data_IF_516597524461
#
_entry.id   IF_516597524461
#
_cell.length_a   1.000
_cell.length_b   1.000
_cell.length_c   1.000
_cell.angle_alpha   90.00
_cell.angle_beta   90.00
_cell.angle_gamma   90.00
#
_symmetry.space_group_name_H-M   'P 1'
#
loop_
_entity.id
_entity.type
_entity.pdbx_description
1 polymer ?
#
# COMPACT_ATOMS: atom_id res chain seq x y z
N UNK A 1 -24.02 -2.93 -1.84
CA UNK A 1 -24.70 -1.76 -1.08
C UNK A 1 -24.27 -1.70 0.09
N UNK A 2 -24.13 -2.99 0.80
CA UNK A 2 -23.77 -2.80 2.64
C UNK A 2 -21.90 -2.28 2.67
N UNK A 3 -21.31 -2.52 1.66
CA UNK A 3 -20.23 -1.98 1.90
C UNK A 3 -19.81 -0.09 1.68
N UNK A 4 -20.99 0.56 1.20
CA UNK A 4 -20.87 1.61 0.93
C UNK A 4 -20.71 2.24 1.85
N UNK A 5 -21.07 2.24 2.73
CA UNK A 5 -21.46 3.42 3.87
C UNK A 5 -19.37 2.86 4.23
N UNK A 6 -19.03 1.71 4.51
CA UNK A 6 -17.25 1.62 4.58
C UNK A 6 -16.44 2.51 3.97
N UNK A 7 -16.52 2.72 3.00
CA UNK A 7 -15.71 3.81 1.41
C UNK A 7 -15.93 5.25 2.37
N UNK A 8 -17.46 5.53 2.63
CA UNK A 8 -17.03 6.81 3.04
C UNK A 8 -16.66 7.41 4.14
N UNK A 9 -16.07 6.16 5.24
CA UNK A 9 -16.31 6.14 6.39
C UNK A 9 -14.33 6.13 6.20
N UNK A 10 -13.79 4.91 5.06
CA UNK A 10 -12.65 5.12 4.44
C UNK A 10 -12.06 6.45 4.08
N UNK A 11 -12.79 7.35 2.95
CA UNK A 11 -12.62 8.52 2.95
C UNK A 11 -12.39 9.60 4.19
N UNK A 12 -12.96 9.61 5.16
CA UNK A 12 -12.86 10.30 6.35
C UNK A 12 -11.76 10.09 7.16
N UNK A 13 -11.00 8.56 7.00
CA UNK A 13 -10.41 7.69 8.23
C UNK A 13 -8.68 8.00 7.68
N UNK A 14 -9.07 8.03 6.10
CA UNK A 14 -7.32 8.47 5.62
C UNK A 14 -6.71 9.25 6.17
N UNK A 15 -7.27 10.69 5.60
CA UNK A 15 -7.11 11.44 6.28
C UNK A 15 -6.90 11.75 7.34
N UNK A 16 -7.35 11.27 8.32
CA UNK A 16 -7.17 11.24 9.87
C UNK A 16 -6.00 10.67 10.45
N UNK A 17 -5.98 9.21 9.62
CA UNK A 17 -4.49 8.46 9.35
C UNK A 17 -3.38 9.12 9.38
N UNK A 18 -3.23 10.05 8.10
CA UNK A 18 -2.23 10.62 7.71
C UNK A 18 -1.91 12.25 8.70
N UNK A 19 -3.07 12.69 9.17
CA UNK A 19 -2.47 13.84 9.86
C UNK A 19 -1.59 13.45 11.33
N UNK A 20 -2.39 12.20 11.77
CA UNK A 20 -1.82 11.43 12.94
C UNK A 20 0.01 11.20 12.56
N UNK A 21 -0.03 10.74 11.36
CA UNK A 21 1.14 9.90 10.93
C UNK A 21 2.31 10.61 10.82
N UNK A 22 2.15 12.12 9.26
CA UNK A 22 2.91 13.07 9.08
C UNK A 22 3.64 13.85 10.70
N UNK A 23 2.85 13.86 11.85
CA UNK A 23 3.49 14.49 13.09
C UNK A 23 4.53 13.00 14.05
N UNK A 24 4.42 12.14 13.45
CA UNK A 24 4.54 10.74 14.35
C UNK A 24 3.81 10.46 15.21
N UNK A 25 2.79 10.64 15.30
CA UNK A 25 1.95 10.25 16.20
C UNK A 25 1.16 8.76 16.05
N UNK A 26 2.41 8.05 15.95
CA UNK A 26 1.47 6.72 15.84
C UNK A 26 0.82 5.80 16.80
N UNK A 27 1.31 5.86 18.49
CA UNK A 27 0.49 4.96 18.98
C UNK A 27 -0.87 5.32 19.11
N UNK A 28 -1.63 6.63 19.20
CA UNK A 28 -3.38 6.04 18.82
C UNK A 28 -3.90 5.53 17.83
N UNK A 29 -2.92 5.93 16.97
CA UNK A 29 -3.51 4.62 15.66
C UNK A 29 -3.63 2.94 15.44
N UNK A 30 -2.52 3.00 16.68
CA UNK A 30 -2.07 1.84 16.65
C UNK A 30 -2.95 1.29 18.03
N UNK A 31 -3.33 1.42 18.81
CA UNK A 31 -4.27 1.00 19.78
C UNK A 31 -5.65 1.27 19.47
N UNK A 32 -6.19 2.08 18.76
CA UNK A 32 -7.57 2.16 18.04
C UNK A 32 -7.67 0.93 17.21
N UNK A 33 -6.33 0.33 16.24
CA UNK A 33 -6.25 -0.45 15.26
C UNK A 33 -6.94 -1.48 16.17
N UNK A 34 -5.82 -2.07 16.97
CA UNK A 34 -5.91 -3.07 17.32
C UNK A 34 -7.38 -3.42 18.21
N UNK A 35 -7.97 -2.25 19.09
CA UNK A 35 -9.11 -2.16 19.53
C UNK A 35 -10.37 -2.45 18.75
N UNK A 36 -10.58 -2.13 17.44
CA UNK A 36 -11.46 -2.20 16.24
C UNK A 36 -11.26 -3.66 16.15
N UNK A 37 -9.95 -3.89 15.88
CA UNK A 37 -9.56 -5.37 14.97
C UNK A 37 -10.24 -6.23 16.21
N UNK A 38 -10.59 -6.40 17.64
CA UNK A 38 -11.29 -7.34 18.47
C UNK A 38 -12.62 -7.12 18.54
N UNK A 39 -12.70 -5.44 18.71
CA UNK A 39 -14.57 -5.72 18.47
C UNK A 39 -14.77 -5.84 16.95
N UNK A 40 -14.49 -6.08 15.73
CA UNK A 40 -14.60 -6.45 14.68
C UNK A 40 -14.61 -7.78 14.38
N UNK A 41 -14.04 -8.30 14.79
CA UNK A 41 -14.32 -10.41 15.19
C UNK A 41 -15.58 -10.82 16.21
N UNK A 42 -16.01 -10.34 16.96
CA UNK A 42 -16.95 -9.92 17.89
C UNK A 42 -18.43 -9.98 17.14
N UNK A 43 -17.88 -8.34 16.17
CA UNK A 43 -19.13 -7.75 15.66
C UNK A 43 -19.56 -8.97 14.17
N UNK A 44 -18.14 -9.33 13.71
CA UNK A 44 -18.51 -10.61 12.32
C UNK A 44 -19.05 -11.69 13.22
N UNK A 45 -18.64 -12.41 14.43
CA UNK A 45 -19.33 -13.27 14.88
C UNK A 45 -20.93 -13.72 15.98
N UNK A 46 -21.63 -12.05 15.86
CA UNK A 46 -22.72 -11.90 16.39
C UNK A 46 -23.51 -11.80 15.14
N UNK A 47 -23.37 -10.97 13.79
CA UNK A 47 -24.13 -10.54 12.69
C UNK A 47 -23.71 -11.88 11.59
N UNK A 48 -23.02 -12.52 11.42
CA UNK A 48 -23.01 -13.03 10.68
C UNK A 48 -23.41 -14.55 11.32
N UNK A 49 -23.16 -14.66 12.54
CA UNK A 49 -23.60 -16.93 13.03
C UNK A 49 -25.06 -16.29 14.07
N UNK A 50 -25.11 -15.10 14.59
CA UNK A 50 -26.05 -15.15 15.66
C UNK A 50 -27.09 -14.27 15.18
N UNK A 51 -27.15 -13.42 14.21
CA UNK A 51 -28.10 -12.53 13.48
C UNK A 51 -28.72 -13.06 12.35
N UNK A 52 -27.48 -14.66 11.85
CA UNK A 52 -28.02 -15.18 10.55
C UNK A 52 -27.74 -14.19 9.21
N UNK A 53 -26.84 -12.98 9.36
CA UNK A 53 -27.03 -12.06 8.04
C UNK A 53 -26.59 -12.66 7.00
N UNK A 54 -25.21 -13.62 7.41
CA UNK A 54 -24.20 -14.17 6.30
C UNK A 54 -23.54 -12.98 6.13
N UNK A 55 -23.03 -13.38 4.57
CA UNK A 55 -22.36 -11.89 4.07
C UNK A 55 -22.38 -10.89 4.22
N UNK A 56 -23.83 -10.07 4.41
CA UNK A 56 -24.78 -9.11 4.52
C UNK A 56 -24.07 -8.61 6.45
N UNK A 57 -23.95 -9.81 7.15
CA UNK A 57 -23.79 -9.50 8.79
C UNK A 57 -22.22 -8.77 8.70
N UNK A 58 -21.25 -9.21 7.26
CA UNK A 58 -19.66 -9.11 7.76
C UNK A 58 -19.54 -8.20 6.90
N UNK A 59 -20.03 -7.45 5.97
CA UNK A 59 -20.00 -5.97 5.30
C UNK A 59 -20.39 -5.10 6.49
N UNK A 60 -21.65 -5.50 6.68
CA UNK A 60 -21.74 -4.23 8.24
C UNK A 60 -21.34 -4.43 9.49
N UNK A 61 -20.88 -5.33 9.79
CA UNK A 61 -19.30 -5.70 10.82
C UNK A 61 -18.44 -4.25 10.44
N UNK A 62 -17.88 -4.75 9.09
CA UNK A 62 -17.04 -3.91 8.44
C UNK A 62 -16.78 -2.16 8.20
N UNK A 63 -18.36 -2.16 7.73
CA UNK A 63 -19.04 -0.22 8.16
C UNK A 63 -18.74 -0.43 9.75
N UNK A 64 -19.37 -0.92 10.27
CA UNK A 64 -19.17 -0.37 11.87
C UNK A 64 -17.49 0.18 12.48
N UNK A 65 -17.06 -1.33 12.01
CA UNK A 65 -15.71 -0.92 12.88
C UNK A 65 -15.45 0.20 11.82
N UNK A 66 -14.77 0.72 10.52
CA UNK A 66 -14.72 1.66 10.14
C UNK A 66 -14.92 3.02 10.68
N UNK A 67 -16.10 3.11 10.98
CA UNK A 67 -16.96 4.21 10.97
C UNK A 67 -16.29 4.52 13.16
N UNK A 68 -16.51 3.56 13.71
CA UNK A 68 -15.77 3.53 15.03
C UNK A 68 -14.98 4.33 15.17
N UNK A 69 -13.87 3.43 14.08
CA UNK A 69 -12.50 4.06 13.93
C UNK A 69 -12.09 5.43 13.49
N UNK A 70 -12.95 6.04 12.67
CA UNK A 70 -13.14 7.68 12.61
C UNK A 70 -13.58 8.03 13.40
N UNK A 71 -14.95 7.51 14.26
CA UNK A 71 -14.81 8.35 16.08
C UNK A 71 -13.80 8.52 16.97
N UNK A 72 -13.16 7.18 17.11
CA UNK A 72 -12.35 7.15 17.97
C UNK A 72 -11.23 8.20 17.69
N UNK A 73 -10.45 7.93 16.63
CA UNK A 73 -9.18 8.98 15.97
C UNK A 73 -9.83 10.36 16.21
N UNK A 74 -11.03 10.29 15.59
CA UNK A 74 -11.76 11.68 15.48
C UNK A 74 -11.54 12.87 17.20
N UNK A 75 -12.01 11.63 18.05
CA UNK A 75 -12.09 11.97 19.27
C UNK A 75 -10.65 12.51 20.01
N UNK A 76 -9.97 11.45 19.52
CA UNK A 76 -8.65 11.79 19.52
C UNK A 76 -7.92 12.89 19.74
N UNK A 77 -7.92 12.91 18.30
CA UNK A 77 -7.64 14.52 17.13
C UNK A 77 -8.30 16.17 18.30
N UNK A 78 -9.58 16.05 18.30
CA UNK A 78 -10.97 16.51 18.75
C UNK A 78 -9.71 16.97 20.49
N UNK A 79 -9.43 16.07 21.23
CA UNK A 79 -9.07 16.73 23.05
C UNK A 79 -7.93 16.17 23.10
N UNK A 80 -6.85 15.08 22.31
CA UNK A 80 -5.26 15.15 22.75
C UNK A 80 -4.77 16.41 23.10
N UNK A 81 -3.90 16.97 23.91
CA UNK A 81 -2.93 18.06 23.54
C UNK A 81 -2.13 17.93 22.49
N UNK A 82 -1.68 16.54 22.54
CA UNK A 82 -0.59 16.02 21.30
C UNK A 82 -0.83 17.08 19.91
N UNK A 83 -2.51 17.09 19.23
CA UNK A 83 -2.98 17.78 17.72
C UNK A 83 -3.48 19.12 18.33
N UNK A 84 -2.84 19.84 19.81
CA UNK A 84 -3.49 21.42 19.76
C UNK A 84 -2.76 22.26 18.92
N UNK A 85 -1.59 22.04 18.88
CA UNK A 85 -0.96 22.91 17.80
C UNK A 85 -1.12 22.75 16.33
N UNK A 86 -1.32 21.68 16.05
CA UNK A 86 -1.77 21.38 14.38
C UNK A 86 -3.48 21.10 13.99
N UNK A 87 -4.29 21.42 15.17
CA UNK A 87 -5.82 21.12 14.52
C UNK A 87 -6.14 22.74 14.07
N UNK A 88 -6.30 22.57 13.24
CA UNK A 88 -7.33 23.48 12.51
C UNK A 88 -8.63 23.36 12.54
N UNK A 89 -9.32 24.84 12.80
CA UNK A 89 -10.56 24.73 12.90
C UNK A 89 -11.19 24.17 11.17
N UNK A 90 -12.06 23.98 11.59
CA UNK A 90 -13.24 23.77 9.85
C UNK A 90 -13.35 25.29 9.63
N UNK A 91 -12.51 25.63 8.65
CA UNK A 91 -12.84 26.86 8.30
C UNK A 91 -12.87 26.43 6.39
N UNK A 92 -13.52 27.38 5.63
CA UNK A 92 -13.27 27.51 3.89
C UNK A 92 -11.79 27.47 3.49
N UNK A 93 -11.30 27.47 4.08
CA UNK A 93 -9.46 27.62 4.02
C UNK A 93 -8.94 26.25 3.76
N UNK A 94 -9.87 24.58 4.09
CA UNK A 94 -9.47 23.71 3.79
C UNK A 94 -10.07 23.28 2.64
N UNK A 95 -10.98 24.18 1.59
CA UNK A 95 -11.48 24.09 0.82
C UNK A 95 -9.59 24.60 -1.03
N UNK A 96 -9.58 25.69 -0.01
CA UNK A 96 -8.29 26.19 -1.14
C UNK A 96 -7.15 25.26 -1.50
N UNK A 97 -7.35 24.06 -0.30
CA UNK A 97 -6.07 23.01 -0.52
C UNK A 97 -6.28 21.91 -1.59
N UNK A 98 -7.74 21.83 -1.99
CA UNK A 98 -8.43 21.07 -2.49
C UNK A 98 -7.33 20.65 -4.28
N UNK A 99 -7.17 21.49 -5.04
CA UNK A 99 -6.08 21.24 -6.44
C UNK A 99 -5.14 20.78 -6.00
N UNK A 100 -4.35 21.23 -4.74
CA UNK A 100 -2.98 20.17 -4.23
C UNK A 100 -3.10 19.14 -3.68
N UNK A 101 -4.54 18.93 -3.53
CA UNK A 101 -4.42 17.90 -3.27
C UNK A 101 -4.58 16.85 -4.23
N UNK A 102 -5.59 17.04 -5.34
CA UNK A 102 -5.63 16.44 -6.49
C UNK A 102 -4.48 16.30 -6.89
N UNK A 103 -3.69 17.22 -7.64
CA UNK A 103 -2.56 17.36 -8.26
C UNK A 103 -1.20 16.49 -7.62
N UNK A 104 -1.66 16.35 -6.55
CA UNK A 104 -0.56 15.02 -5.68
C UNK A 104 -1.49 13.62 -5.47
N UNK A 105 -2.91 13.62 -5.37
CA UNK A 105 -3.08 12.97 -4.77
C UNK A 105 -3.99 11.85 -6.07
N UNK A 106 -4.13 12.61 -6.95
CA UNK A 106 -4.22 11.94 -8.65
C UNK A 106 -2.92 10.79 -8.95
N UNK A 107 -1.96 11.36 -8.72
CA UNK A 107 -0.65 10.56 -8.94
C UNK A 107 -0.72 9.18 -8.16
N UNK A 108 -0.61 9.93 -6.92
CA UNK A 108 -0.38 9.07 -5.58
C UNK A 108 -1.28 7.79 -6.04
N UNK A 109 -2.52 7.75 -5.99
CA UNK A 109 -3.48 6.92 -6.16
C UNK A 109 -3.19 6.34 -7.25
N UNK A 110 -3.03 6.51 -8.47
CA UNK A 110 -2.20 5.94 -9.79
C UNK A 110 -1.25 4.83 -9.42
N UNK A 111 -0.29 5.50 -9.28
CA UNK A 111 0.92 4.59 -8.51
C UNK A 111 0.24 3.23 -7.20
N UNK A 112 -0.70 3.21 -6.80
CA UNK A 112 -1.29 2.29 -5.95
C UNK A 112 -2.39 1.45 -6.42
N UNK A 113 -3.26 1.92 -7.28
CA UNK A 113 -4.02 1.21 -8.04
C UNK A 113 -3.48 0.08 -9.22
N UNK A 114 -2.55 0.88 -9.95
CA UNK A 114 -2.05 0.20 -11.09
C UNK A 114 -1.50 -1.35 -10.70
N UNK A 115 -0.54 -1.19 -9.70
CA UNK A 115 -0.56 -2.19 -9.03
C UNK A 115 -1.37 -3.66 -8.83
N UNK A 116 -2.39 -2.92 -7.89
CA UNK A 116 -3.43 -3.74 -7.61
C UNK A 116 -4.35 -4.00 -8.36
N UNK A 117 -4.59 -3.48 -9.64
CA UNK A 117 -5.45 -3.77 -10.99
C UNK A 117 -4.97 -4.67 -11.87
N UNK A 118 -3.44 -4.29 -12.04
CA UNK A 118 -2.50 -5.64 -12.76
C UNK A 118 -2.70 -6.65 -12.21
N UNK A 119 -2.86 -7.06 -10.45
CA UNK A 119 -2.21 -8.76 -10.09
C UNK A 119 -3.95 -9.18 -10.33
N UNK A 120 -5.20 -7.96 -9.88
CA UNK A 120 -6.55 -8.29 -10.82
C UNK A 120 -6.74 -9.07 -11.99
N UNK A 121 -6.10 -7.90 -13.16
CA UNK A 121 -6.31 -8.62 -14.24
C UNK A 121 -5.62 -9.70 -14.52
N UNK A 122 -4.69 -10.10 -13.68
CA UNK A 122 -3.83 -11.35 -14.00
C UNK A 122 -4.73 -12.66 -13.10
N UNK A 123 -5.37 -12.63 -11.90
CA UNK A 123 -6.37 -13.36 -11.50
C UNK A 123 -7.85 -13.92 -12.49
N UNK A 124 -8.35 -12.57 -13.48
CA UNK A 124 -8.85 -12.47 -14.22
C UNK A 124 -8.50 -13.63 -15.43
N UNK A 125 -7.10 -13.44 -16.37
CA UNK A 125 -6.59 -14.24 -16.96
C UNK A 125 -6.30 -15.45 -16.77
N UNK A 126 -6.63 -15.84 -15.48
CA UNK A 126 -6.27 -17.26 -14.96
C UNK A 126 -7.47 -18.21 -14.95
N UNK A 127 -8.53 -17.34 -15.02
CA UNK A 127 -9.48 -18.10 -15.34
C UNK A 127 -9.84 -18.31 -16.89
N UNK A 128 -9.28 -18.32 -17.76
CA UNK A 128 -9.13 -18.45 -18.96
C UNK A 128 -8.40 -19.91 -19.33
N UNK A 129 -7.21 -20.36 -18.85
CA UNK A 129 -6.42 -21.62 -18.64
C UNK A 129 -7.67 -22.84 -18.95
N UNK A 130 -7.06 -23.89 -19.58
CA UNK A 130 -7.79 -25.26 -19.33
C UNK A 130 -8.10 -26.14 -18.00
N UNK A 131 -7.62 -25.24 -16.98
CA UNK A 131 -8.04 -25.82 -15.56
C UNK A 131 -8.27 -24.51 -14.90
N UNK A 132 -9.02 -23.81 -15.62
CA UNK A 132 -9.41 -22.66 -14.57
C UNK A 132 -9.44 -22.58 -12.82
N UNK A 133 -10.01 -23.84 -12.78
CA UNK A 133 -10.09 -24.11 -11.15
C UNK A 133 -8.29 -23.98 -10.26
N UNK A 134 -7.85 -24.83 -10.65
CA UNK A 134 -6.77 -25.33 -10.31
C UNK A 134 -5.63 -23.24 -10.62
N UNK A 135 -5.74 -22.98 -11.52
CA UNK A 135 -4.72 -22.06 -11.76
C UNK A 135 -5.38 -20.60 -11.10
N UNK A 136 -6.40 -20.46 -11.11
CA UNK A 136 -7.34 -19.54 -10.68
C UNK A 136 -7.06 -19.53 -8.79
N UNK A 137 -7.34 -21.03 -8.16
CA UNK A 137 -7.00 -20.84 -6.56
C UNK A 137 -6.05 -21.04 -6.07
N UNK A 138 -4.62 -21.42 -7.06
CA UNK A 138 -3.52 -21.24 -6.99
C UNK A 138 -2.67 -19.63 -6.79
N UNK A 139 -3.50 -18.85 -8.08
CA UNK A 139 -2.98 -17.40 -8.08
C UNK A 139 -3.83 -16.79 -6.92
N UNK A 140 -4.71 -17.41 -6.55
CA UNK A 140 -5.66 -16.49 -4.93
C UNK A 140 -4.73 -16.85 -4.31
N UNK A 141 -4.24 -18.05 -3.80
CA UNK A 141 -3.25 -18.46 -2.48
C UNK A 141 -1.84 -17.44 -2.62
N UNK A 142 -1.71 -17.46 -3.60
CA UNK A 142 -0.37 -16.77 -4.19
C UNK A 142 0.09 -15.02 -3.47
N UNK A 143 -1.37 -14.63 -4.62
CA UNK A 143 -1.95 -13.27 -3.97
C UNK A 143 -2.13 -12.69 -2.49
N UNK A 144 -2.62 -13.64 -1.37
CA UNK A 144 -3.27 -13.89 -0.59
C UNK A 144 -1.78 -13.63 0.43
N UNK A 145 -1.02 -14.65 0.36
CA UNK A 145 0.37 -14.83 0.76
C UNK A 145 1.02 -13.56 0.31
N UNK A 146 1.12 -12.77 -1.11
CA UNK A 146 2.23 -11.60 -1.14
C UNK A 146 1.35 -10.49 -0.80
N UNK A 147 0.21 -10.52 -0.18
CA UNK A 147 -0.71 -9.27 -0.03
C UNK A 147 -0.30 -9.43 1.51
N UNK A 148 -0.12 -10.43 2.74
CA UNK A 148 -0.20 -10.21 3.66
C UNK A 148 1.56 -9.65 4.17
N UNK A 149 2.44 -10.23 3.34
CA UNK A 149 3.76 -9.81 3.58
C UNK A 149 4.10 -8.80 3.20
N UNK A 150 2.74 -7.77 2.28
CA UNK A 150 3.22 -6.32 1.79
C UNK A 150 2.74 -5.35 3.07
N UNK A 151 2.12 -5.72 3.44
CA UNK A 151 1.57 -4.84 5.10
C UNK A 151 3.05 -4.26 5.67
N UNK A 152 3.58 -5.23 6.25
CA UNK A 152 4.88 -4.70 6.99
C UNK A 152 5.70 -3.98 5.78
N UNK A 153 6.03 -3.93 4.75
CA UNK A 153 6.93 -3.11 4.02
C UNK A 153 6.31 -1.93 3.57
N UNK A 154 5.09 -1.91 2.97
CA UNK A 154 4.22 -0.88 3.01
C UNK A 154 4.13 -0.18 4.60
N UNK A 155 4.23 -0.76 5.56
CA UNK A 155 4.60 0.41 6.64
C UNK A 155 6.13 0.99 6.86
N UNK A 156 7.02 0.54 6.24
CA UNK A 156 8.18 1.26 5.94
C UNK A 156 8.15 2.01 5.08
N UNK A 157 7.52 1.89 3.90
CA UNK A 157 7.60 2.97 2.68
C UNK A 157 6.77 4.05 3.64
N UNK A 158 5.46 3.48 4.71
CA UNK A 158 4.55 4.86 5.14
C UNK A 158 5.35 5.63 5.77
N UNK A 159 6.71 5.23 6.71
CA UNK A 159 7.53 5.83 7.28
C UNK A 159 8.45 6.23 6.77
N UNK A 160 8.97 6.09 6.10
CA UNK A 160 9.84 6.49 4.79
C UNK A 160 9.62 7.76 4.16
N UNK A 161 8.29 7.75 3.85
CA UNK A 161 7.33 9.04 3.04
C UNK A 161 7.44 9.97 4.26
N UNK A 162 7.00 10.01 5.22
CA UNK A 162 6.79 10.88 6.54
C UNK A 162 8.20 11.53 6.94
N UNK A 163 9.19 10.42 7.36
CA UNK A 163 10.82 10.98 7.34
C UNK A 163 11.30 11.81 6.29
N UNK A 164 11.08 11.28 5.27
CA UNK A 164 11.69 12.33 4.56
C UNK A 164 10.63 13.46 3.93
N UNK A 165 9.82 13.73 3.95
CA UNK A 165 8.80 14.84 3.84
C UNK A 165 9.17 15.66 4.99
N UNK A 166 9.26 15.29 6.65
CA UNK A 166 9.42 15.80 7.11
C UNK A 166 10.79 16.41 7.27
N UNK A 167 12.03 15.93 7.03
CA UNK A 167 13.35 16.30 6.91
C UNK A 167 13.43 17.10 5.89
N UNK A 168 12.56 16.87 4.76
CA UNK A 168 12.91 17.80 3.11
C UNK A 168 12.24 19.47 3.61
N UNK A 169 11.36 19.26 4.45
CA UNK A 169 10.29 20.15 5.14
C UNK A 169 11.25 20.55 5.91
N UNK A 170 12.20 20.84 6.57
CA UNK A 170 12.74 20.95 7.55
C UNK A 170 14.09 21.79 7.00
N UNK A 171 14.49 21.35 5.59
CA UNK A 171 15.70 22.10 5.17
C UNK A 171 17.13 20.86 5.64
N UNK A 172 16.85 19.59 6.07
CA UNK A 172 17.90 18.84 6.02
C UNK A 172 18.48 17.42 4.92
N UNK A 173 18.72 17.94 4.11
CA UNK A 173 19.00 16.81 2.91
C UNK A 173 19.49 15.31 3.00
N UNK A 174 20.83 16.09 4.06
CA UNK A 174 21.25 14.42 4.12
C UNK A 174 20.60 13.56 5.58
N UNK A 175 19.63 14.11 6.01
CA UNK A 175 18.72 13.54 7.04
C UNK A 175 17.88 12.80 6.21
N UNK A 176 17.38 13.41 5.47
CA UNK A 176 16.48 12.71 4.49
C UNK A 176 16.96 11.45 3.65
N UNK A 177 18.22 12.01 2.87
CA UNK A 177 19.22 10.51 2.50
C UNK A 177 19.39 9.52 3.65
N UNK A 178 19.77 9.69 4.64
CA UNK A 178 19.86 8.82 5.72
C UNK A 178 18.47 7.81 6.05
N UNK A 179 17.34 8.77 5.99
CA UNK A 179 15.69 8.08 6.22
C UNK A 179 15.76 7.06 4.83
N UNK A 180 15.85 7.52 3.84
CA UNK A 180 15.92 6.73 3.08
C UNK A 180 16.74 5.17 3.23
N UNK A 181 18.35 5.18 3.02
CA UNK A 181 19.21 4.52 3.48
C UNK A 181 18.54 3.12 4.12
N UNK A 182 18.03 4.03 5.78
CA UNK A 182 17.54 3.19 6.93
C UNK A 182 16.39 2.37 6.46
N UNK A 183 15.31 2.76 5.90
CA UNK A 183 14.24 2.08 5.52
C UNK A 183 14.35 1.07 4.45
N UNK A 184 15.15 1.13 3.74
CA UNK A 184 15.96 0.32 2.81
C UNK A 184 17.01 -0.80 3.26
N UNK A 185 17.65 -0.17 4.39
CA UNK A 185 18.10 -1.58 4.85
C UNK A 185 16.89 -2.62 5.72
N UNK A 186 15.93 -1.66 6.42
CA UNK A 186 14.87 -2.45 7.04
C UNK A 186 14.15 -3.36 6.10
N UNK A 187 13.54 -3.16 4.75
CA UNK A 187 13.11 -3.91 4.04
C UNK A 187 14.05 -4.72 3.12
N UNK A 188 14.86 -4.68 3.04
CA UNK A 188 16.30 -5.41 3.20
C UNK A 188 16.52 -6.65 3.84
N UNK A 189 16.30 -6.55 4.65
CA UNK A 189 16.90 -7.46 5.95
C UNK A 189 15.40 -8.07 6.51
N UNK A 190 13.71 -7.21 6.57
CA UNK A 190 12.96 -7.92 6.74
C UNK A 190 12.31 -9.25 5.12
N UNK A 191 12.56 -8.67 4.18
CA UNK A 191 12.68 -9.33 2.97
C UNK A 191 13.25 -11.17 3.07
N UNK A 192 14.64 -10.41 3.46
CA UNK A 192 15.30 -11.69 3.45
C UNK A 192 14.91 -13.06 4.96
N UNK A 193 14.41 -12.16 5.80
CA UNK A 193 14.41 -13.33 6.97
C UNK A 193 12.79 -13.74 6.38
N UNK A 194 11.75 -13.31 5.93
CA UNK A 194 10.49 -13.54 5.76
C UNK A 194 10.85 -14.63 4.26
N UNK A 195 11.09 -14.38 3.50
CA UNK A 195 11.73 -14.67 2.36
C UNK A 195 11.98 -16.81 2.46
N UNK A 196 12.85 -16.81 3.35
CA UNK A 196 13.58 -17.55 4.08
C UNK A 196 12.74 -18.52 4.98
N UNK A 197 12.08 -17.20 5.72
CA UNK A 197 11.04 -18.58 6.42
C UNK A 197 10.05 -19.39 5.70
N UNK A 198 9.44 -18.48 4.61
CA UNK A 198 8.52 -19.14 3.39
C UNK A 198 9.04 -20.16 2.70
N UNK A 199 10.26 -19.68 2.37
CA UNK A 199 11.22 -21.22 1.84
C UNK A 199 10.84 -22.48 2.28
N UNK A 200 11.82 -22.46 3.53
CA UNK A 200 12.02 -23.60 4.61
C UNK A 200 10.86 -24.02 4.26
N UNK A 201 9.75 -23.26 4.55
CA UNK A 201 8.41 -24.09 4.68
C UNK A 201 7.65 -24.65 3.56
N UNK A 202 8.27 -24.16 2.06
CA UNK A 202 7.13 -24.07 1.21
C UNK A 202 6.80 -25.69 0.98
N UNK A 203 6.92 -26.64 1.40
CA UNK A 203 6.68 -28.11 1.58
C UNK A 203 5.09 -28.28 1.90
N UNK A 204 5.27 -27.73 3.53
CA UNK A 204 4.05 -27.61 4.08
C UNK A 204 3.13 -26.28 4.01
N UNK A 205 3.28 -25.13 3.58
CA UNK A 205 2.73 -23.76 3.60
C UNK A 205 1.24 -23.94 2.68
N UNK A 206 0.91 -24.82 1.61
CA UNK A 206 0.01 -25.06 0.41
C UNK A 206 -1.24 -25.71 1.67
N UNK A 207 -0.67 -26.48 2.96
CA UNK A 207 -1.55 -27.29 3.59
C UNK A 207 -2.50 -25.77 4.60
N UNK A 208 -2.01 -24.93 4.92
CA UNK A 208 -2.43 -24.10 5.65
C UNK A 208 -3.96 -23.64 4.80
N UNK A 209 -3.68 -23.66 3.18
CA UNK A 209 -4.79 -23.31 2.35
C UNK A 209 -5.82 -24.03 1.73
N UNK A 210 -5.61 -25.43 1.64
CA UNK A 210 -6.01 -26.26 1.14
C UNK A 210 -5.50 -27.82 0.95
N UNK A 211 -6.78 -28.74 1.44
CA UNK A 211 -6.32 -30.24 1.57
C UNK A 211 -5.80 -30.58 -0.04
N UNK A 212 -6.28 -30.08 -0.98
CA UNK A 212 -6.34 -30.71 -2.38
C UNK A 212 -4.61 -30.73 -2.64
N UNK A 213 -3.85 -31.75 -2.81
CA UNK A 213 -2.73 -32.09 -2.81
C UNK A 213 -2.17 -31.21 -4.38
N UNK A 214 -2.66 -31.39 -5.18
CA UNK A 214 -2.47 -30.90 -6.67
C UNK A 214 -2.25 -28.78 -6.59
N UNK A 215 -3.14 -28.57 -5.39
CA UNK A 215 -2.53 -27.17 -4.94
C UNK A 215 -1.56 -27.01 -4.57
N UNK A 216 -1.51 -27.62 -3.15
CA UNK A 216 -0.19 -27.65 -2.22
C UNK A 216 1.17 -28.07 -3.38
N UNK A 217 1.09 -29.13 -3.91
CA UNK A 217 2.64 -29.31 -5.18
C UNK A 217 2.63 -27.57 -5.85
N UNK A 218 1.58 -27.40 -6.19
CA UNK A 218 1.67 -26.24 -7.15
C UNK A 218 2.59 -25.20 -6.52
N UNK A 219 1.51 -24.49 -5.26
CA UNK A 219 2.44 -23.46 -4.20
C UNK A 219 3.62 -23.69 -3.86
N UNK A 220 4.09 -25.03 -3.67
CA UNK A 220 5.49 -25.57 -4.03
C UNK A 220 6.19 -25.20 -4.50
N UNK A 221 5.72 -25.72 -5.64
CA UNK A 221 6.55 -24.73 -6.93
C UNK A 221 6.86 -23.23 -7.50
N UNK A 222 5.66 -22.59 -6.87
CA UNK A 222 5.24 -21.28 -6.98
C UNK A 222 5.93 -20.38 -5.75
N UNK A 223 6.44 -21.04 -4.40
CA UNK A 223 7.41 -20.19 -3.32
C UNK A 223 8.39 -19.72 -3.61
N UNK A 224 9.45 -20.17 -4.49
CA UNK A 224 10.69 -19.31 -4.75
C UNK A 224 10.29 -18.40 -5.64
N UNK A 225 9.31 -18.04 -6.56
CA UNK A 225 8.75 -17.18 -7.34
C UNK A 225 8.24 -15.71 -6.09
N UNK A 226 7.81 -16.38 -5.29
CA UNK A 226 6.84 -15.61 -4.60
C UNK A 226 7.95 -15.26 -3.11
N UNK A 227 9.02 -15.61 -3.08
CA UNK A 227 9.55 -14.91 -2.13
C UNK A 227 11.10 -14.00 -3.09
N UNK A 228 10.80 -14.68 -4.39
CA UNK A 228 11.57 -13.21 -5.29
C UNK A 228 10.46 -11.83 -5.76
N UNK A 229 9.61 -12.03 -5.34
CA UNK A 229 8.65 -10.97 -5.23
C UNK A 229 8.28 -10.20 -3.79
N UNK A 230 8.98 -11.11 -2.78
CA UNK A 230 9.15 -10.43 -1.23
C UNK A 230 10.13 -9.45 -1.26
N UNK A 231 11.21 -9.79 -2.40
CA UNK A 231 12.10 -8.83 -2.06
C UNK A 231 12.04 -7.87 -3.28
N UNK A 232 11.20 -7.86 -4.13
CA UNK A 232 11.19 -6.88 -5.12
C UNK A 232 10.27 -6.19 -4.38
N UNK A 233 8.66 -6.51 -3.60
CA UNK A 233 7.71 -5.89 -3.21
C UNK A 233 7.91 -5.25 -2.20
N UNK A 234 8.95 -5.54 -1.47
CA UNK A 234 9.64 -4.88 -0.28
C UNK A 234 10.54 -3.25 -0.43
N UNK A 235 11.17 -3.92 -1.65
CA UNK A 235 12.16 -2.70 -2.26
C UNK A 235 11.33 -1.20 -2.30
N UNK A 236 9.83 -2.06 -3.50
CA UNK A 236 9.14 -1.25 -4.10
C UNK A 236 8.16 -0.27 -3.08
N UNK A 237 8.04 -1.03 -1.80
CA UNK A 237 6.98 -0.19 -0.87
C UNK A 237 7.87 0.87 -0.45
N UNK A 238 9.07 0.45 0.06
CA UNK A 238 9.86 1.85 0.75
C UNK A 238 10.43 2.93 -0.39
N UNK A 239 10.73 2.30 -1.91
CA UNK A 239 11.10 3.27 -3.01
C UNK A 239 9.61 4.35 -3.11
N UNK A 240 8.36 3.53 -3.25
CA UNK A 240 7.17 4.37 -3.46
C UNK A 240 7.48 5.29 -2.47
N UNK A 241 7.25 4.83 -1.41
CA UNK A 241 7.06 5.72 -0.13
C UNK A 241 7.88 7.30 0.01
N UNK A 242 9.17 7.04 -0.88
CA UNK A 242 10.00 8.15 -0.63
C UNK A 242 9.75 8.74 -1.95
N UNK A 243 9.16 8.66 -3.29
CA UNK A 243 8.88 8.95 -4.08
C UNK A 243 7.51 10.14 -3.72
N UNK A 244 6.62 9.05 -2.65
CA UNK A 244 5.48 10.43 -2.01
C UNK A 244 6.12 11.24 -0.90
N UNK A 245 6.29 11.00 -0.19
CA UNK A 245 7.34 12.09 0.64
C UNK A 245 8.01 12.90 0.29
N UNK A 246 8.84 12.81 -0.44
CA UNK A 246 9.75 13.86 -1.79
C UNK A 246 8.78 14.65 -2.54
N UNK A 247 7.62 14.09 -3.31
CA UNK A 247 6.83 15.10 -3.80
C UNK A 247 6.73 14.63 -5.52
N UNK A 248 7.80 13.64 -6.33
CA UNK A 248 7.44 13.30 -7.20
C UNK A 248 6.93 12.20 -7.65
N UNK A 249 5.74 11.90 -7.07
CA UNK A 249 4.65 11.13 -7.54
C UNK A 249 4.35 10.67 -8.90
N UNK A 250 4.19 12.00 -9.68
CA UNK A 250 4.10 11.49 -11.27
C UNK A 250 4.95 10.76 -12.00
N UNK A 251 6.62 10.87 -11.71
CA UNK A 251 7.47 10.04 -12.09
C UNK A 251 7.34 8.72 -11.63
N UNK A 252 6.99 8.05 -10.84
CA UNK A 252 7.07 7.07 -9.63
C UNK A 252 5.45 6.56 -10.41
N UNK A 253 4.19 7.16 -11.08
CA UNK A 253 3.15 6.89 -11.64
C UNK A 253 3.34 6.42 -13.06
N UNK A 254 4.11 7.06 -13.71
CA UNK A 254 5.05 6.97 -15.30
C UNK A 254 5.30 5.43 -15.37
N UNK A 255 6.46 5.37 -14.06
CA UNK A 255 7.17 4.14 -13.82
C UNK A 255 6.38 2.76 -13.99
N UNK A 256 5.75 2.66 -13.00
CA UNK A 256 4.30 2.04 -12.53
C UNK A 256 3.74 1.73 -13.96
N UNK A 257 2.86 2.35 -14.68
CA UNK A 257 2.27 1.85 -16.44
C UNK A 257 3.38 1.75 -17.09
N UNK A 258 4.67 1.90 -17.28
CA UNK A 258 5.87 1.12 -17.70
C UNK A 258 6.22 0.03 -17.09
N UNK A 259 6.17 0.26 -16.31
CA UNK A 259 6.23 -1.44 -15.56
C UNK A 259 5.72 -2.69 -15.47
N UNK A 260 4.20 -1.99 -15.08
CA UNK A 260 3.13 -3.59 -15.42
C UNK A 260 2.37 -3.70 -16.30
N UNK A 261 2.24 -2.44 -17.20
CA UNK A 261 1.47 -2.68 -18.13
C UNK A 261 1.87 -2.69 -19.78
N UNK A 262 2.88 -2.21 -19.40
CA UNK A 262 4.06 -2.35 -20.77
C UNK A 262 4.96 -3.37 -21.22
N UNK A 263 5.57 -3.71 -20.00
CA UNK A 263 6.05 -4.94 -19.55
C UNK A 263 5.85 -6.36 -18.63
N UNK A 264 4.60 -5.91 -17.80
CA UNK A 264 4.43 -7.46 -16.57
C UNK A 264 3.84 -8.00 -17.53
N UNK A 265 2.50 -7.52 -17.92
CA UNK A 265 1.46 -7.93 -18.22
C UNK A 265 1.55 -8.57 -20.14
N UNK A 266 2.41 -8.03 -20.83
CA UNK A 266 2.69 -8.80 -21.90
C UNK A 266 3.30 -9.73 -21.61
N UNK A 267 4.53 -10.01 -20.88
CA UNK A 267 5.87 -10.85 -20.23
C UNK A 267 4.49 -11.76 -19.95
N UNK A 268 3.34 -11.54 -19.01
CA UNK A 268 2.43 -12.59 -18.12
C UNK A 268 1.72 -13.33 -19.31
N UNK A 269 1.30 -12.34 -20.27
CA UNK A 269 -0.13 -12.81 -21.26
C UNK A 269 1.20 -14.21 -22.10
N UNK A 270 2.16 -13.82 -22.98
CA UNK A 270 3.03 -14.48 -23.11
C UNK A 270 3.57 -15.80 -22.94
N UNK A 271 4.42 -15.44 -21.71
CA UNK A 271 4.66 -16.71 -20.66
C UNK A 271 3.64 -17.60 -20.54
N UNK A 272 2.20 -16.63 -19.98
CA UNK A 272 1.14 -17.67 -19.37
C UNK A 272 0.31 -18.42 -20.51
N UNK A 273 -0.12 -17.89 -21.85
CA UNK A 273 -0.74 -18.48 -22.54
C UNK A 273 0.29 -19.09 -24.59
N UNK A 274 1.40 -18.53 -24.20
CA UNK A 274 1.93 -18.58 -25.50
C UNK A 274 2.82 -19.76 -25.64
N UNK A 275 3.98 -19.33 -24.25
CA UNK A 275 4.90 -20.37 -23.76
C UNK A 275 4.11 -21.59 -23.11
N UNK A 276 2.93 -21.67 -22.67
CA UNK A 276 2.16 -22.77 -21.58
C UNK A 276 2.48 -22.75 -20.03
N UNK A 277 3.05 -21.79 -19.54
CA UNK A 277 3.39 -21.95 -18.25
C UNK A 277 2.74 -21.35 -17.55
N UNK A 278 1.25 -21.04 -18.31
CA UNK A 278 -0.18 -21.15 -16.89
C UNK A 278 0.19 -19.99 -16.12
N UNK A 279 -0.32 -20.55 -15.06
CA UNK A 279 -0.18 -19.15 -13.48
C UNK A 279 1.25 -19.00 -13.13
N UNK A 280 2.08 -19.74 -13.02
CA UNK A 280 3.93 -19.85 -13.26
C UNK A 280 4.00 -18.35 -14.11
N UNK A 281 3.72 -19.10 -15.58
CA UNK A 281 3.96 -17.69 -16.50
C UNK A 281 3.16 -16.67 -16.22
N UNK A 282 2.22 -16.16 -15.57
CA UNK A 282 1.14 -15.32 -15.23
C UNK A 282 2.46 -14.18 -14.43
N UNK A 283 2.47 -15.45 -13.32
CA UNK A 283 3.30 -14.48 -12.27
C UNK A 283 4.74 -13.89 -12.41
N UNK A 284 5.17 -14.85 -13.18
CA UNK A 284 6.28 -14.08 -13.96
C UNK A 284 6.99 -13.03 -14.44
N UNK A 285 5.76 -12.81 -15.40
CA UNK A 285 5.11 -11.79 -15.85
C UNK A 285 5.12 -10.60 -15.28
N UNK A 286 4.08 -10.55 -13.55
CA UNK A 286 4.20 -9.48 -12.61
C UNK A 286 5.32 -9.27 -11.90
N UNK A 287 6.08 -10.16 -11.64
CA UNK A 287 7.61 -10.03 -11.34
C UNK A 287 8.61 -9.72 -12.24
N UNK A 288 8.64 -9.62 -13.33
CA UNK A 288 9.37 -9.15 -15.02
C UNK A 288 8.76 -7.29 -14.11
N UNK A 289 7.22 -6.67 -13.76
CA UNK A 289 7.05 -5.63 -14.02
C UNK A 289 8.07 -5.38 -12.28
N UNK A 290 7.14 -5.76 -11.18
CA UNK A 290 8.22 -5.24 -10.40
C UNK A 290 9.65 -5.41 -10.15
N UNK A 291 10.55 -6.14 -10.72
CA UNK A 291 11.94 -6.15 -11.40
C UNK A 291 11.84 -4.15 -11.65
N UNK A 292 11.55 -4.59 -13.23
CA UNK A 292 11.64 -2.97 -14.14
C UNK A 292 11.37 -1.65 -12.94
N UNK A 293 10.29 -1.86 -12.33
CA UNK A 293 9.43 -0.69 -11.54
C UNK A 293 11.05 -0.65 -10.56
N UNK A 294 11.41 -1.56 -9.56
CA UNK A 294 12.06 -1.17 -8.60
C UNK A 294 13.00 -0.56 -9.01
N UNK A 295 13.90 -1.43 -10.63
CA UNK A 295 15.06 -0.67 -10.92
C UNK A 295 14.84 0.51 -11.14
N UNK A 296 14.33 1.25 -11.99
CA UNK A 296 13.49 1.96 -12.50
C UNK A 296 13.35 3.45 -11.32
N UNK A 297 12.60 2.95 -10.13
CA UNK A 297 12.40 3.75 -8.68
C UNK A 297 13.76 3.99 -8.30
N UNK A 298 14.92 2.79 -7.77
CA UNK A 298 16.09 2.86 -7.75
C UNK A 298 16.40 4.32 -7.93
N UNK A 299 17.05 3.74 -9.66
CA UNK A 299 17.58 4.98 -10.11
C UNK A 299 17.20 6.27 -10.06
N UNK A 300 15.79 6.59 -10.17
CA UNK A 300 15.77 8.03 -9.74
C UNK A 300 15.69 8.78 -8.16
N UNK A 301 15.89 7.65 -7.54
CA UNK A 301 16.33 7.63 -5.94
C UNK A 301 17.37 7.75 -5.77
N UNK A 302 18.69 7.60 -6.26
CA UNK A 302 19.71 7.60 -6.60
C UNK A 302 20.35 8.97 -7.02
N UNK A 303 19.57 9.19 -8.13
CA UNK A 303 19.94 10.08 -9.07
C UNK A 303 18.82 11.34 -8.49
N UNK A 304 18.20 11.18 -7.22
CA UNK A 304 17.24 12.26 -6.76
C UNK A 304 18.71 13.48 -6.02
N UNK A 305 18.98 14.50 -6.70
CA UNK A 305 19.36 15.88 -6.22
C UNK A 305 18.68 16.16 -4.51
N UNK A 306 19.07 15.84 -3.59
CA UNK A 306 18.77 16.19 -2.59
C UNK A 306 18.20 17.73 -2.04
N UNK A 307 18.97 18.64 -1.91
CA UNK A 307 19.19 20.05 -2.05
C UNK A 307 18.12 20.81 -2.65
N UNK A 308 18.06 20.24 -4.23
CA UNK A 308 16.90 20.95 -4.82
C UNK A 308 15.75 20.23 -4.20
N UNK A 309 15.79 18.79 -3.59
CA UNK A 309 14.06 18.40 -3.34
C UNK A 309 13.71 19.50 -1.98
N UNK A 310 14.68 19.73 -1.25
CA UNK A 310 14.27 20.60 -0.43
C UNK A 310 14.11 22.02 -0.98
N UNK A 311 14.68 22.76 -1.60
CA UNK A 311 14.27 24.17 -2.16
C UNK A 311 13.02 23.86 -2.61
N UNK A 312 12.54 22.96 -2.97
CA UNK A 312 11.39 22.42 -3.95
C UNK A 312 10.08 22.48 -2.47
N UNK A 313 9.99 21.63 -1.89
CA UNK A 313 9.79 21.23 -0.75
C UNK A 313 9.33 23.03 0.24
N UNK A 314 10.45 23.45 -0.05
CA UNK A 314 10.21 25.51 0.94
C UNK A 314 9.32 25.77 -0.06
N UNK A 315 9.29 26.31 -0.90
CA UNK A 315 8.60 26.74 -2.47
C UNK A 315 7.18 26.28 -2.02
N UNK A 316 6.97 25.15 -1.80
CA UNK A 316 5.48 24.32 -2.17
C UNK A 316 4.81 24.71 -0.79
N UNK A 317 5.49 25.50 0.57
CA UNK A 317 4.92 26.26 1.44
C UNK A 317 4.97 27.52 1.68
N UNK A 318 5.90 27.96 0.96
CA UNK A 318 5.61 29.49 0.93
C UNK A 318 4.84 29.61 -0.48
N UNK A 319 4.55 28.97 -1.39
CA UNK A 319 3.55 28.98 -2.77
C UNK A 319 1.31 29.17 -1.72
N UNK A 320 1.70 28.39 -0.95
CA UNK A 320 0.43 27.93 -0.06
C UNK A 320 0.43 28.84 0.68
N UNK A 321 1.21 29.80 1.74
CA UNK A 321 0.93 30.63 2.86
C UNK A 321 0.61 32.09 1.92
N UNK A 322 1.07 32.49 0.31
CA UNK A 322 0.69 33.44 -0.31
C UNK A 322 -0.98 33.25 -0.82
N UNK A 323 -1.38 31.88 -1.34
CA UNK A 323 -2.54 31.79 -1.68
C UNK A 323 -3.60 31.83 -1.12
N UNK A 324 -3.64 31.85 0.44
CA UNK A 324 -4.35 32.42 1.51
C UNK A 324 -4.07 33.52 1.64
N UNK A 325 -3.26 34.29 2.01
CA UNK A 325 -3.40 35.66 2.05
C UNK A 325 -4.11 36.24 1.20
N UNK A 326 -3.70 36.25 -0.17
CA UNK A 326 -4.23 36.80 -1.01
C UNK A 326 -5.91 36.35 -1.59
N UNK A 327 -6.56 35.57 -0.68
CA UNK A 327 -7.83 35.54 -0.82
C UNK A 327 -8.50 36.17 0.44
N UNK A 328 -7.52 36.51 1.45
CA UNK A 328 -8.20 36.75 2.49
C UNK A 328 -8.36 38.45 2.41
N UNK A 329 -8.01 38.83 1.20
CA UNK A 329 -8.31 40.22 0.64
C UNK A 329 -9.04 40.67 -0.05
#
# INVERSE_FOLDING_TARGET
MWLIPALFGGAVLKPLTRYLQTQSVILPMLITSSFILCLHTISCWILVNKLQLGQKGAAIAFSLSTWLNVILLGLYVKFSSACEKTRAPLSREALYGIGEFFRLGVPSAIMVCLKWWSMELLLLLSGLFKNPKLETSVLSICLTISTLHFTVPYGFGAAASTRVSNELGAGNPQLARMAVLVALFLAGTESVIVSSGLFLSRQVLGYAYSNDRQVVRYISVMTPLICLSFIMDSLQAVLSGVARGSGWQKIGAYINIGSFYLVGLPVAAVLGFVAHLRGKGLWIGILAGSFLQTVLLSIVTACTDWNKQVTKARERVLERRSSVKDEDK
#
